data_IF_301366509060
#
_entry.id   IF_301366509060
#
_cell.length_a   1.000
_cell.length_b   1.000
_cell.length_c   1.000
_cell.angle_alpha   90.00
_cell.angle_beta   90.00
_cell.angle_gamma   90.00
#
_symmetry.space_group_name_H-M   'P 1'
#
loop_
_entity.id
_entity.type
_entity.pdbx_description
1 polymer ?
#
# COMPACT_ATOMS: atom_id res chain seq x y z
N UNK A 1 -6.32 -11.90 20.35
CA UNK A 1 -5.15 -12.34 19.10
C UNK A 1 -5.39 -11.50 18.22
N UNK A 2 -4.09 -10.82 17.92
CA UNK A 2 -4.48 -9.76 15.93
C UNK A 2 -5.04 -11.28 15.24
N UNK A 3 -5.71 -11.07 14.19
CA UNK A 3 -6.37 -11.19 12.74
C UNK A 3 -5.05 -11.47 12.25
N UNK A 4 -4.71 -12.42 11.18
CA UNK A 4 -3.66 -12.51 10.11
C UNK A 4 -3.87 -11.16 8.91
N UNK A 5 -5.08 -10.60 8.94
CA UNK A 5 -5.43 -9.66 8.12
C UNK A 5 -4.52 -8.27 8.86
N UNK A 6 -5.03 -7.90 9.97
CA UNK A 6 -4.04 -6.67 11.12
C UNK A 6 -2.50 -7.04 11.10
N UNK A 7 -1.92 -8.72 11.62
CA UNK A 7 -0.58 -8.69 11.06
C UNK A 7 0.14 -8.63 9.99
N UNK A 8 -0.68 -9.08 8.32
CA UNK A 8 0.03 -8.79 7.31
C UNK A 8 0.43 -6.95 6.68
N UNK A 9 -1.20 -6.22 7.30
CA UNK A 9 -1.10 -5.09 6.86
C UNK A 9 0.07 -4.05 7.83
N UNK A 10 0.47 -4.99 9.40
CA UNK A 10 1.29 -4.10 9.99
C UNK A 10 2.66 -4.72 9.38
N UNK A 11 2.58 -5.68 8.65
CA UNK A 11 3.99 -6.13 7.89
C UNK A 11 3.79 -4.85 7.24
N UNK A 12 3.32 -5.24 6.03
CA UNK A 12 2.86 -4.19 4.65
C UNK A 12 3.64 -2.85 5.17
N UNK A 13 2.85 -2.01 6.27
CA UNK A 13 3.08 -0.35 6.74
C UNK A 13 4.84 -0.58 7.06
N UNK A 14 5.29 -1.50 7.53
CA UNK A 14 6.47 -1.43 7.96
C UNK A 14 7.62 -1.10 6.78
N UNK A 15 7.17 -1.88 5.38
CA UNK A 15 7.78 -1.45 4.29
C UNK A 15 8.12 -0.39 3.61
N UNK A 16 8.88 -0.30 2.60
CA UNK A 16 9.00 0.82 1.26
C UNK A 16 7.72 0.87 0.47
N UNK A 17 7.43 -0.64 0.47
CA UNK A 17 5.98 -0.98 -0.59
C UNK A 17 4.91 -0.07 -0.61
N UNK A 18 4.84 0.60 -0.24
CA UNK A 18 3.53 1.13 0.28
C UNK A 18 4.24 3.05 -0.87
N UNK A 19 4.97 3.23 -0.11
CA UNK A 19 5.83 4.54 -0.52
C UNK A 19 6.46 4.08 -1.82
N UNK A 20 7.43 3.36 -2.21
CA UNK A 20 7.51 2.87 -3.22
C UNK A 20 6.55 3.37 -4.70
N UNK A 21 5.38 2.30 -4.29
CA UNK A 21 4.28 2.55 -5.28
C UNK A 21 3.41 3.80 -5.19
N UNK A 22 3.34 4.88 -4.68
CA UNK A 22 3.02 6.21 -4.92
C UNK A 22 4.10 6.62 -5.51
N UNK A 23 5.50 6.86 -5.32
CA UNK A 23 6.50 7.67 -5.59
C UNK A 23 6.55 7.22 -7.17
N UNK A 24 6.69 5.95 -8.15
CA UNK A 24 6.27 5.42 -8.84
C UNK A 24 5.34 6.15 -9.93
N UNK A 25 4.17 6.03 -9.05
CA UNK A 25 3.10 6.86 -10.17
C UNK A 25 3.09 8.43 -9.34
N UNK A 26 3.94 8.80 -9.05
CA UNK A 26 4.21 10.27 -9.03
C UNK A 26 2.78 10.81 -8.03
N UNK A 27 2.20 9.46 -7.38
CA UNK A 27 1.27 10.70 -6.17
C UNK A 27 -0.19 9.93 -6.30
N UNK A 28 -0.51 9.28 -8.25
CA UNK A 28 -1.44 9.07 -8.83
C UNK A 28 -1.80 8.17 -9.13
N UNK A 29 -2.66 6.69 -9.20
CA UNK A 29 -2.63 5.94 -9.91
C UNK A 29 -4.04 5.43 -10.07
N UNK A 30 -4.36 4.88 -11.19
CA UNK A 30 -5.51 4.56 -11.59
C UNK A 30 -5.91 3.16 -11.36
N UNK A 31 -6.72 2.55 -11.18
CA UNK A 31 -7.36 1.39 -11.05
C UNK A 31 -6.76 0.11 -11.76
N UNK A 32 -6.12 0.10 -12.45
CA UNK A 32 -5.19 -1.15 -13.01
C UNK A 32 -3.83 -1.16 -11.79
N UNK A 33 -3.45 0.54 -11.87
CA UNK A 33 -1.95 0.00 -10.82
C UNK A 33 -2.45 -0.42 -9.48
N UNK A 34 -3.29 -0.12 -8.84
CA UNK A 34 -4.27 -0.44 -7.97
C UNK A 34 -3.91 -1.65 -7.57
N UNK A 35 -4.45 -2.72 -9.16
CA UNK A 35 -5.16 -4.31 -9.31
C UNK A 35 -3.59 -4.76 -9.37
N UNK A 36 -2.86 -4.28 -10.04
CA UNK A 36 -1.04 -4.26 -10.05
C UNK A 36 -0.63 -4.67 -8.34
N UNK A 37 -0.99 -3.85 -7.80
CA UNK A 37 -0.23 -3.52 -6.58
C UNK A 37 -1.27 -4.52 -6.07
N UNK A 38 -2.43 -5.32 -5.83
CA UNK A 38 -3.08 -6.20 -5.16
C UNK A 38 -2.51 -7.56 -5.16
N UNK A 39 -2.09 -7.96 -6.48
CA UNK A 39 -1.38 -8.91 -7.38
C UNK A 39 -0.19 -9.16 -6.66
N UNK A 40 0.33 -7.95 -6.12
CA UNK A 40 2.06 -7.97 -5.61
C UNK A 40 2.17 -8.56 -4.39
N UNK A 41 0.86 -7.72 -3.49
CA UNK A 41 0.45 -8.36 -2.23
C UNK A 41 0.52 -9.56 -1.66
N UNK A 42 -0.17 -10.31 -2.76
CA UNK A 42 -0.46 -11.27 -2.99
C UNK A 42 0.76 -12.63 -3.53
N UNK A 43 1.48 -12.03 -4.57
CA UNK A 43 2.38 -12.37 -4.41
C UNK A 43 3.68 -12.82 -3.47
N UNK A 44 3.91 -11.69 -2.74
CA UNK A 44 4.90 -11.37 -1.47
C UNK A 44 4.24 -12.13 -0.42
N UNK A 45 2.88 -12.59 0.00
CA UNK A 45 2.59 -13.58 0.87
C UNK A 45 2.15 -12.60 1.76
N UNK A 46 1.09 -11.64 1.74
CA UNK A 46 0.27 -10.31 2.60
C UNK A 46 -0.82 -10.75 2.64
N UNK A 47 -1.33 -11.90 1.99
CA UNK A 47 -2.69 -12.10 2.14
C UNK A 47 -2.85 -13.60 3.04
N UNK A 48 -4.12 -13.31 3.78
CA UNK A 48 -5.52 -12.52 3.25
C UNK A 48 -4.84 -11.19 4.48
N UNK A 49 -5.33 -9.67 3.69
CA UNK A 49 -5.10 -8.52 3.93
C UNK A 49 -6.71 -7.76 3.87
N UNK A 50 -6.90 -6.77 4.36
CA UNK A 50 -7.74 -6.01 4.38
C UNK A 50 -7.47 -4.59 3.27
N UNK A 51 -7.93 -4.47 1.90
CA UNK A 51 -7.58 -3.94 0.71
C UNK A 51 -8.13 -2.29 1.20
N UNK A 52 -9.18 -2.02 1.84
CA UNK A 52 -9.47 -0.71 2.58
C UNK A 52 -8.60 -0.40 3.24
N UNK A 53 -8.11 -1.13 4.10
CA UNK A 53 -6.68 -0.50 4.92
C UNK A 53 -5.55 -0.35 3.49
N UNK A 54 -5.13 -0.92 2.88
CA UNK A 54 -4.05 -1.11 2.02
C UNK A 54 -4.41 0.39 1.40
N UNK A 55 -5.73 0.96 1.03
CA UNK A 55 -5.83 2.22 0.14
C UNK A 55 -5.68 3.17 1.20
N UNK A 56 -6.12 3.38 2.64
CA UNK A 56 -5.95 4.06 3.49
C UNK A 56 -4.16 4.58 3.42
N UNK A 57 -3.62 3.22 4.32
CA UNK A 57 -2.11 3.70 3.87
C UNK A 57 -1.42 3.86 2.41
N UNK A 58 -1.73 3.97 1.49
CA UNK A 58 -1.45 4.50 0.15
C UNK A 58 -1.89 6.03 0.26
N UNK A 59 -3.01 6.43 0.34
CA UNK A 59 -3.63 7.79 0.62
C UNK A 59 -2.49 8.38 1.69
N UNK A 60 -2.04 8.04 2.82
CA UNK A 60 -1.26 8.45 3.94
C UNK A 60 0.14 8.82 3.43
N UNK A 61 0.37 7.54 2.52
CA UNK A 61 2.30 7.94 2.23
C UNK A 61 1.69 9.25 0.85
N UNK A 62 0.67 9.31 -0.36
CA UNK A 62 0.28 10.14 -1.22
C UNK A 62 0.23 11.39 -0.49
N UNK A 63 0.08 12.03 0.90
CA UNK A 63 0.17 13.07 1.55
C UNK A 63 1.41 13.53 1.77
N UNK A 64 2.47 12.20 2.43
CA UNK A 64 4.12 12.94 2.31
C UNK A 64 4.52 12.87 0.96
N UNK A 65 4.14 12.30 0.23
CA UNK A 65 4.68 12.51 -1.10
C UNK A 65 4.37 13.90 -1.57
N UNK A 66 3.52 14.45 -1.40
CA UNK A 66 3.17 15.71 -1.94
C UNK A 66 3.72 16.34 -0.93
N UNK A 67 3.62 16.59 0.40
CA UNK A 67 4.49 17.79 1.24
C UNK A 67 5.94 17.30 0.93
N UNK A 68 6.30 16.58 -0.02
CA UNK A 68 7.65 16.85 -0.45
C UNK A 68 7.91 17.45 -1.25
N UNK A 69 7.29 17.58 -2.63
CA UNK A 69 7.10 18.15 -3.72
C UNK A 69 6.41 19.11 -4.13
N UNK A 70 5.54 19.60 -2.70
CA UNK A 70 5.47 21.34 -2.70
C UNK A 70 6.38 22.40 -2.54
#
# INVERSE_FOLDING_TARGET
>A
MRSNTEVNLSRLAKTNLPKEFVERHGGEWNHQDWLGFCALLEEKGYTPIDLDQVGLLLETQKAIYWEKHS
#
